data_IF_356475846157
#
_entry.id   IF_356475846157
#
_cell.length_a   1.000
_cell.length_b   1.000
_cell.length_c   1.000
_cell.angle_alpha   90.00
_cell.angle_beta   90.00
_cell.angle_gamma   90.00
#
_symmetry.space_group_name_H-M   'P 1'
#
loop_
_entity.id
_entity.type
_entity.pdbx_description
1 polymer ?
#
# COMPACT_ATOMS: atom_id res chain seq x y z
N UNK A 1 -6.14 13.87 7.36
CA UNK A 1 -6.95 13.73 7.92
C UNK A 1 -8.67 13.15 7.73
N UNK A 2 -8.67 14.18 6.38
CA UNK A 2 -10.56 13.89 5.68
C UNK A 2 -10.66 12.09 4.93
N UNK A 3 -9.22 11.83 4.29
CA UNK A 3 -9.23 10.47 4.52
C UNK A 3 -10.25 9.46 5.06
N UNK A 4 -9.14 9.87 6.48
CA UNK A 4 -9.55 9.16 7.61
C UNK A 4 -10.95 9.33 8.39
N UNK A 5 -11.46 10.58 7.91
CA UNK A 5 -12.60 11.20 8.44
C UNK A 5 -13.55 10.29 7.89
N UNK A 6 -13.30 10.30 5.86
CA UNK A 6 -14.20 9.47 5.48
C UNK A 6 -14.03 8.15 5.41
N UNK A 7 -14.04 7.34 6.49
CA UNK A 7 -13.50 5.80 6.41
C UNK A 7 -12.56 5.38 5.74
N UNK A 8 -11.34 6.05 5.07
CA UNK A 8 -10.81 5.28 4.48
C UNK A 8 -9.46 4.93 5.18
N UNK A 9 -8.62 4.20 4.83
CA UNK A 9 -7.55 3.85 5.48
C UNK A 9 -6.09 4.34 4.81
N UNK A 10 -5.55 5.44 4.07
CA UNK A 10 -4.31 6.50 3.96
C UNK A 10 -3.39 5.32 4.41
N UNK A 11 -2.15 5.17 3.53
CA UNK A 11 -0.80 5.29 3.80
C UNK A 11 -0.40 6.12 3.65
N UNK A 12 0.25 6.96 4.90
CA UNK A 12 1.26 8.59 4.95
C UNK A 12 2.49 8.02 5.00
N UNK A 13 3.22 6.67 4.84
CA UNK A 13 4.58 6.30 4.46
C UNK A 13 5.11 6.78 3.04
N UNK A 14 3.94 5.99 2.26
CA UNK A 14 4.08 6.26 0.77
C UNK A 14 3.86 7.90 0.15
N UNK A 15 3.03 8.44 1.06
CA UNK A 15 2.79 9.71 0.81
C UNK A 15 4.27 10.69 0.88
N UNK A 16 4.84 10.12 2.30
CA UNK A 16 6.08 10.57 2.72
C UNK A 16 7.07 10.83 2.18
N UNK A 17 7.33 9.57 1.34
CA UNK A 17 8.32 9.49 0.36
C UNK A 17 8.54 10.63 -0.51
N UNK A 18 7.23 10.50 -1.17
CA UNK A 18 6.74 11.00 -2.31
C UNK A 18 6.93 12.67 -2.21
N UNK A 19 6.38 12.89 -1.20
CA UNK A 19 5.83 14.31 -1.10
C UNK A 19 7.33 15.03 -0.16
N UNK A 20 7.88 14.14 0.68
CA UNK A 20 8.89 14.78 1.97
C UNK A 20 10.27 14.48 1.36
N UNK A 21 10.59 12.94 1.15
CA UNK A 21 11.86 12.74 1.08
C UNK A 21 12.59 12.84 -0.01
N UNK A 22 11.68 12.75 -0.83
CA UNK A 22 11.51 13.01 -2.44
C UNK A 22 11.61 14.12 -3.02
N UNK A 23 10.78 14.90 -2.80
CA UNK A 23 9.94 15.66 -2.98
C UNK A 23 10.75 16.99 -2.28
N UNK A 24 9.93 17.51 -0.97
CA UNK A 24 10.52 18.98 -0.25
C UNK A 24 11.89 18.52 -0.02
N UNK A 25 12.36 17.73 0.80
CA UNK A 25 14.23 17.55 0.65
C UNK A 25 14.92 18.07 -0.50
N UNK A 26 14.37 17.24 -1.85
CA UNK A 26 15.16 17.38 -3.08
C UNK A 26 15.04 18.84 -2.97
N UNK A 27 13.74 19.34 -3.23
CA UNK A 27 13.40 21.20 -3.60
C UNK A 27 14.68 22.38 -2.73
N UNK A 28 14.54 21.52 -1.53
CA UNK A 28 15.12 22.79 -0.28
C UNK A 28 16.78 22.19 -0.28
N UNK A 29 17.26 21.18 -0.80
CA UNK A 29 18.47 20.45 0.00
C UNK A 29 19.12 19.77 -1.46
N UNK A 30 18.24 18.99 -1.66
CA UNK A 30 18.90 18.35 -3.00
C UNK A 30 19.33 18.87 -4.62
N UNK A 31 18.85 19.93 -4.35
CA UNK A 31 19.52 20.57 -6.41
C UNK A 31 21.04 21.00 -5.82
N UNK A 32 21.61 20.69 -5.36
CA UNK A 32 22.84 20.76 -5.12
C UNK A 32 23.07 19.38 -5.20
N UNK A 33 22.67 18.30 -5.28
CA UNK A 33 23.63 17.04 -5.46
C UNK A 33 22.59 16.72 -6.85
N UNK A 34 23.50 15.32 -7.58
CA UNK A 34 23.14 14.64 -8.44
C UNK A 34 21.92 13.48 -7.68
N UNK A 35 22.51 13.06 -6.88
CA UNK A 35 21.37 11.80 -6.11
C UNK A 35 21.35 11.84 -4.48
N UNK A 36 19.95 11.74 -4.72
CA UNK A 36 19.59 11.38 -2.96
C UNK A 36 19.59 9.96 -2.87
N UNK A 37 20.35 9.73 -1.49
CA UNK A 37 20.64 8.27 -0.71
C UNK A 37 19.60 7.64 0.19
N UNK A 38 18.87 6.87 -0.02
CA UNK A 38 17.96 6.38 1.20
C UNK A 38 18.05 4.74 1.75
N UNK A 39 17.63 4.62 2.93
CA UNK A 39 18.06 3.30 3.42
C UNK A 39 16.87 2.62 3.45
N UNK A 40 16.54 2.43 2.16
CA UNK A 40 15.20 1.83 1.32
C UNK A 40 15.97 0.11 1.17
N UNK A 41 14.99 -1.00 1.44
CA UNK A 41 15.37 -2.15 0.90
C UNK A 41 14.30 -2.02 -0.58
N UNK A 42 14.80 -1.77 -1.49
CA UNK A 42 14.87 -1.70 -2.84
C UNK A 42 15.92 -1.18 -3.51
N UNK A 43 15.59 -1.50 -4.73
CA UNK A 43 16.84 -1.49 -6.30
C UNK A 43 16.14 -0.08 -7.07
N UNK A 44 17.33 0.04 -7.82
CA UNK A 44 16.86 0.85 -9.20
C UNK A 44 17.91 -0.13 -10.45
N UNK A 45 17.70 0.00 -11.30
CA UNK A 45 17.94 -0.53 -12.28
C UNK A 45 17.81 -0.13 -13.77
N UNK A 46 18.88 0.13 -14.44
CA UNK A 46 18.80 0.72 -16.10
C UNK A 46 18.69 -0.07 -17.23
N UNK A 47 17.02 -0.01 -17.42
CA UNK A 47 16.71 -1.14 -18.53
C UNK A 47 16.33 -0.19 -19.92
N UNK A 48 16.95 -0.77 -21.10
CA UNK A 48 16.26 0.26 -22.03
C UNK A 48 16.39 1.46 -22.26
N UNK A 49 17.57 2.05 -20.99
CA UNK A 49 17.49 3.26 -21.45
C UNK A 49 16.35 4.16 -20.15
N UNK A 50 16.13 3.62 -19.55
CA UNK A 50 14.62 4.19 -17.94
C UNK A 50 15.32 2.94 -17.03
N UNK A 51 15.76 3.96 -16.09
CA UNK A 51 15.43 3.59 -15.24
C UNK A 51 13.65 3.33 -14.22
N UNK A 52 14.17 2.08 -13.75
CA UNK A 52 13.20 1.02 -13.02
C UNK A 52 13.58 1.08 -11.26
N UNK A 53 12.33 1.40 -10.92
CA UNK A 53 12.47 0.57 -9.57
C UNK A 53 12.05 -0.90 -9.26
N UNK A 54 12.84 -1.53 -8.71
CA UNK A 54 12.80 -3.13 -8.24
C UNK A 54 13.34 -3.62 -7.20
N UNK A 55 12.37 -4.38 -7.18
CA UNK A 55 12.27 -5.42 -5.58
C UNK A 55 13.40 -5.34 -5.09
N UNK A 56 13.85 -5.26 -3.63
CA UNK A 56 14.82 -5.94 -3.03
C UNK A 56 15.07 -7.89 -2.97
N UNK A 57 15.99 -8.25 -3.04
CA UNK A 57 16.21 -9.57 -2.82
C UNK A 57 15.58 -10.22 -1.14
N UNK A 58 15.31 -9.30 -0.37
CA UNK A 58 14.66 -9.64 1.08
C UNK A 58 13.42 -9.11 0.76
N UNK A 59 12.02 -10.79 1.02
CA UNK A 59 11.11 -10.14 0.70
C UNK A 59 10.25 -10.26 1.74
N UNK A 60 10.50 -9.95 2.54
CA UNK A 60 10.04 -9.67 4.32
C UNK A 60 10.48 -8.08 4.25
N UNK A 61 11.31 -7.54 3.60
CA UNK A 61 12.05 -6.07 3.88
C UNK A 61 11.62 -6.07 2.46
N UNK A 62 11.39 -6.20 1.40
CA UNK A 62 10.96 -5.28 0.36
C UNK A 62 10.17 -3.93 0.25
N UNK A 63 10.93 -2.82 0.03
CA UNK A 63 10.35 -1.34 0.20
C UNK A 63 9.79 -1.28 -0.79
N UNK A 64 9.85 -1.31 -1.78
CA UNK A 64 9.36 -0.82 -3.29
C UNK A 64 7.84 -0.17 -3.09
N UNK A 65 6.75 -1.20 -2.59
CA UNK A 65 5.25 -0.73 -2.41
C UNK A 65 5.51 0.39 -1.40
N UNK A 66 6.14 1.25 -0.42
CA UNK A 66 6.32 2.38 -0.21
C UNK A 66 6.71 3.72 -1.49
N UNK A 67 7.73 3.50 -2.16
CA UNK A 67 8.09 3.90 -3.16
C UNK A 67 7.07 3.89 -4.33
N UNK A 68 5.91 3.36 -4.82
CA UNK A 68 5.16 3.52 -5.48
C UNK A 68 4.63 4.36 -6.35
N UNK A 69 4.76 5.50 -5.36
CA UNK A 69 3.57 6.47 -5.66
C UNK A 69 4.74 8.20 -6.08
N UNK A 70 6.29 7.74 -6.14
CA UNK A 70 7.21 8.82 -6.84
C UNK A 70 7.40 8.98 -7.97
N UNK A 71 7.80 9.87 -8.48
CA UNK A 71 7.57 10.55 -9.84
C UNK A 71 8.75 10.06 -10.44
N UNK A 72 9.01 9.31 -11.71
CA UNK A 72 9.97 9.10 -12.65
C UNK A 72 11.11 10.14 -12.65
N UNK A 73 11.35 11.69 -12.03
CA UNK A 73 12.11 12.68 -12.17
C UNK A 73 12.87 12.25 -10.46
N UNK A 74 11.72 12.01 -9.88
CA UNK A 74 12.47 11.96 -8.23
C UNK A 74 13.60 10.10 -8.34
N UNK A 75 12.84 9.13 -9.12
CA UNK A 75 13.28 8.16 -9.18
C UNK A 75 14.71 8.30 -9.75
N UNK A 76 14.64 8.53 -11.06
CA UNK A 76 15.93 9.36 -11.78
C UNK A 76 17.26 9.44 -10.24
N UNK A 77 16.65 10.54 -9.50
CA UNK A 77 18.01 11.00 -8.58
C UNK A 77 17.79 10.22 -7.35
N UNK A 78 17.36 9.05 -7.30
CA UNK A 78 16.97 8.05 -5.72
C UNK A 78 18.05 6.84 -5.98
N UNK A 79 19.03 6.58 -5.34
CA UNK A 79 19.62 5.67 -5.15
C UNK A 79 19.16 4.61 -3.36
N UNK A 80 19.84 3.94 -3.57
CA UNK A 80 19.26 2.33 -2.18
C UNK A 80 20.42 1.57 -2.16
N UNK A 81 21.41 2.17 -1.24
CA UNK A 81 22.67 1.90 -0.86
C UNK A 81 22.60 0.56 -0.16
N UNK A 82 21.65 0.02 0.30
CA UNK A 82 21.47 -1.07 1.53
C UNK A 82 20.81 -1.96 0.13
N UNK A 83 19.88 -2.02 -0.26
CA UNK A 83 18.56 -2.51 -1.62
C UNK A 83 19.13 -3.68 -2.11
N UNK A 84 20.51 -4.43 -2.04
CA UNK A 84 20.96 -5.68 -2.47
C UNK A 84 21.01 -6.68 -1.98
N UNK A 85 21.30 -5.96 -0.50
CA UNK A 85 21.65 -6.90 0.37
C UNK A 85 19.97 -7.03 1.49
N UNK A 86 20.29 -8.43 1.66
CA UNK A 86 19.58 -8.92 2.76
C UNK A 86 19.21 -8.15 4.38
N UNK A 87 18.27 -8.16 4.98
CA UNK A 87 18.40 -7.04 6.11
C UNK A 87 19.62 -7.68 7.10
N UNK A 88 19.74 -9.12 7.46
CA UNK A 88 20.56 -9.52 8.27
C UNK A 88 22.08 -9.38 7.70
N UNK A 89 22.22 -9.15 6.81
CA UNK A 89 23.47 -8.87 6.08
C UNK A 89 23.83 -7.39 6.60
N UNK A 90 22.91 -6.32 6.06
CA UNK A 90 23.04 -5.25 6.38
C UNK A 90 23.42 -5.05 8.30
N UNK A 91 22.82 -6.29 8.77
CA UNK A 91 23.17 -6.06 10.70
C UNK A 91 24.45 -5.95 10.59
N UNK A 92 24.97 -7.37 9.54
CA UNK A 92 26.63 -8.01 9.84
C UNK A 92 27.46 -6.82 9.33
N UNK A 93 27.21 -6.09 8.30
CA UNK A 93 28.17 -5.08 8.15
C UNK A 93 28.32 -4.12 9.11
N UNK A 94 27.00 -3.66 9.58
CA UNK A 94 26.81 -2.67 10.40
C UNK A 94 27.99 -2.85 12.07
N UNK A 95 27.37 -4.36 12.19
CA UNK A 95 27.97 -4.82 13.50
C UNK A 95 29.94 -4.84 13.38
N UNK A 96 30.32 -5.09 11.90
CA UNK A 96 31.19 -4.81 11.67
C UNK A 96 32.28 -3.76 11.68
N UNK A 97 31.38 -3.03 11.25
CA UNK A 97 31.94 -1.52 10.86
C UNK A 97 31.84 -0.78 12.56
N UNK A 98 31.51 -1.52 13.02
CA UNK A 98 31.12 -1.00 14.47
C UNK A 98 30.30 0.30 14.44
N UNK A 99 29.03 0.32 13.90
CA UNK A 99 28.35 1.43 13.87
C UNK A 99 27.50 1.19 15.31
N UNK A 100 27.44 2.28 15.77
CA UNK A 100 26.22 3.01 16.88
C UNK A 100 25.12 2.41 16.82
N UNK A 101 24.59 2.13 15.66
CA UNK A 101 23.30 1.92 15.62
C UNK A 101 22.96 0.69 14.81
N UNK A 102 24.10 -0.11 15.21
CA UNK A 102 23.91 -1.54 14.21
C UNK A 102 22.98 -2.65 15.11
N UNK A 103 23.02 -2.78 16.19
CA UNK A 103 21.49 -3.09 17.76
C UNK A 103 20.38 -2.36 17.18
N UNK A 104 19.91 -0.68 16.56
CA UNK A 104 19.06 -0.11 16.73
C UNK A 104 17.44 -1.15 16.67
N UNK A 105 16.19 -1.29 16.52
CA UNK A 105 15.27 -2.07 16.49
C UNK A 105 14.83 -1.26 15.16
N UNK A 106 13.75 -2.26 15.02
CA UNK A 106 13.34 -1.02 13.36
C UNK A 106 12.27 -0.41 14.15
N UNK A 107 11.68 0.69 13.13
CA UNK A 107 11.17 1.84 13.06
C UNK A 107 9.94 1.02 13.32
N UNK A 108 8.64 1.09 14.23
CA UNK A 108 7.13 0.65 14.07
C UNK A 108 6.56 1.83 14.33
N UNK A 109 5.68 1.21 13.54
CA UNK A 109 4.21 2.65 12.94
C UNK A 109 4.98 3.29 12.08
N UNK A 110 4.46 4.74 11.89
CA UNK A 110 4.50 5.39 11.05
C UNK A 110 6.04 6.35 11.03
N UNK A 111 6.92 6.08 10.38
CA UNK A 111 8.61 6.42 10.50
C UNK A 111 8.88 7.68 10.81
N UNK A 112 8.51 8.69 10.06
CA UNK A 112 8.54 10.13 10.37
C UNK A 112 7.59 10.73 11.73
N UNK A 113 6.54 10.19 12.35
CA UNK A 113 6.26 10.54 13.96
C UNK A 113 6.93 9.72 15.04
N UNK A 114 8.10 8.41 14.53
CA UNK A 114 8.60 8.20 15.35
C UNK A 114 7.19 6.79 16.13
N UNK A 115 7.56 6.74 17.78
CA UNK A 115 6.93 5.78 18.79
C UNK A 115 5.43 6.49 18.89
N UNK A 116 4.88 7.43 18.11
CA UNK A 116 2.97 7.48 17.95
C UNK A 116 2.37 6.40 18.58
N UNK A 117 1.61 6.46 19.28
CA UNK A 117 0.12 5.96 19.33
C UNK A 117 -0.98 6.56 18.14
N UNK A 118 -0.88 5.94 17.18
CA UNK A 118 -1.79 6.17 16.16
C UNK A 118 -3.50 6.80 16.48
N UNK A 119 -3.88 5.35 17.14
CA UNK A 119 -5.57 5.79 17.80
C UNK A 119 -5.10 7.10 18.33
N UNK A 120 -4.04 7.40 19.31
CA UNK A 120 -4.28 8.62 20.18
C UNK A 120 -4.18 9.97 19.04
N UNK A 121 -3.15 9.91 18.11
CA UNK A 121 -2.72 10.66 17.21
C UNK A 121 -4.15 10.91 16.63
N UNK A 122 -4.76 10.19 16.20
CA UNK A 122 -6.43 10.45 15.43
C UNK A 122 -7.18 10.70 16.05
N UNK A 123 -7.28 10.13 17.61
CA UNK A 123 -8.49 10.83 18.61
C UNK A 123 -8.17 12.21 18.72
N UNK A 124 -6.94 12.95 18.85
CA UNK A 124 -6.50 14.19 18.82
C UNK A 124 -7.16 15.12 17.74
N UNK A 125 -7.27 14.56 16.75
CA UNK A 125 -7.62 15.74 15.84
C UNK A 125 -9.24 15.72 15.22
N UNK A 126 -10.28 14.22 15.63
CA UNK A 126 -11.23 13.57 14.99
C UNK A 126 -12.49 13.27 16.45
N UNK A 127 -11.71 13.29 17.26
CA UNK A 127 -12.14 13.17 18.33
C UNK A 127 -12.58 11.15 18.85
N UNK A 128 -13.75 11.21 19.21
CA UNK A 128 -14.38 10.25 19.37
C UNK A 128 -15.57 9.96 19.29
N UNK A 129 -16.39 9.25 18.25
CA UNK A 129 -17.77 9.21 17.88
C UNK A 129 -18.45 8.10 17.64
N UNK A 130 -19.37 7.65 19.29
CA UNK A 130 -19.55 6.20 19.11
C UNK A 130 -20.57 6.36 18.42
N UNK A 131 -20.45 4.83 17.55
CA UNK A 131 -21.55 4.13 16.93
C UNK A 131 -21.45 2.49 17.04
N UNK A 132 -22.40 1.70 16.00
CA UNK A 132 -22.66 0.83 16.49
C UNK A 132 -21.87 -0.31 15.62
N UNK A 133 -21.54 -1.51 16.32
CA UNK A 133 -20.90 -2.95 15.38
C UNK A 133 -21.85 -3.72 15.41
N UNK A 134 -22.43 -3.83 14.19
CA UNK A 134 -22.78 -5.11 14.13
C UNK A 134 -22.12 -6.39 12.76
N UNK A 135 -23.06 -7.76 13.59
CA UNK A 135 -22.61 -8.34 12.20
C UNK A 135 -23.09 -8.49 11.19
N UNK A 136 -22.46 -8.66 10.33
CA UNK A 136 -22.72 -8.59 8.78
C UNK A 136 -23.84 -9.76 8.72
N UNK A 137 -23.74 -10.66 9.07
CA UNK A 137 -24.47 -12.12 8.48
C UNK A 137 -26.34 -11.56 9.13
N UNK A 138 -25.82 -11.88 10.40
CA UNK A 138 -27.02 -11.84 10.97
C UNK A 138 -28.01 -10.69 10.98
N UNK A 139 -27.08 -9.32 11.13
CA UNK A 139 -27.48 -7.58 11.69
C UNK A 139 -27.33 -7.67 13.02
N UNK A 140 -27.30 -8.62 13.77
CA UNK A 140 -27.16 -8.54 15.31
C UNK A 140 -26.06 -7.16 15.75
N UNK A 141 -26.56 -6.61 16.49
CA UNK A 141 -25.58 -5.91 17.10
C UNK A 141 -24.67 -6.39 18.45
N UNK A 142 -23.41 -6.01 18.25
CA UNK A 142 -22.03 -7.04 18.56
C UNK A 142 -21.72 -6.09 19.90
N UNK A 143 -21.32 -4.56 19.60
CA UNK A 143 -21.20 -3.53 20.30
C UNK A 143 -20.97 -1.78 20.29
N UNK A 144 -20.07 -1.40 20.46
CA UNK A 144 -20.04 -0.11 20.12
C UNK A 144 -18.58 0.24 19.80
N UNK A 145 -18.34 1.14 18.24
CA UNK A 145 -17.21 1.61 18.39
C UNK A 145 -16.59 3.04 19.32
N UNK A 146 -15.56 3.40 19.27
CA UNK A 146 -15.50 4.68 19.60
C UNK A 146 -15.07 5.82 18.50
N UNK A 147 -15.00 5.33 17.25
CA UNK A 147 -14.92 6.07 16.01
C UNK A 147 -14.45 4.89 14.46
N UNK A 148 -15.40 5.22 13.84
CA UNK A 148 -14.70 4.22 12.49
C UNK A 148 -13.58 4.47 12.14
N UNK A 149 -12.65 5.56 11.85
CA UNK A 149 -11.63 5.80 11.80
C UNK A 149 -10.32 4.80 13.07
N UNK A 150 -10.98 4.55 14.04
CA UNK A 150 -9.61 3.66 14.43
C UNK A 150 -9.97 1.92 14.12
N UNK A 151 -10.80 1.76 13.22
CA UNK A 151 -10.84 0.51 12.61
C UNK A 151 -10.02 0.29 10.64
N UNK A 152 -9.77 -0.30 10.50
CA UNK A 152 -9.39 -0.72 9.60
C UNK A 152 -10.01 -2.17 8.75
N UNK A 153 -10.31 -2.46 7.73
CA UNK A 153 -10.98 -3.12 6.62
C UNK A 153 -10.27 -4.85 6.71
N UNK A 154 -10.41 -5.59 7.61
CA UNK A 154 -9.62 -6.80 7.39
C UNK A 154 -8.88 -6.82 9.05
N UNK A 155 -8.88 -5.72 10.05
CA UNK A 155 -8.44 -5.73 10.96
C UNK A 155 -9.14 -6.98 11.91
N UNK A 156 -8.39 -8.10 12.83
CA UNK A 156 -8.65 -8.84 13.84
C UNK A 156 -8.40 -8.44 15.03
N UNK A 157 -7.35 -8.05 15.26
CA UNK A 157 -6.53 -7.69 16.66
C UNK A 157 -7.55 -6.61 17.30
N UNK A 158 -7.66 -5.74 18.81
CA UNK A 158 -7.54 -4.68 19.41
C UNK A 158 -9.40 -4.45 18.80
N UNK A 159 -10.20 -5.86 18.66
CA UNK A 159 -11.61 -5.17 18.53
C UNK A 159 -12.06 -4.91 19.81
N UNK A 160 -11.96 -5.71 20.75
CA UNK A 160 -12.56 -5.50 22.47
C UNK A 160 -14.10 -6.32 22.77
N UNK A 161 -14.33 -6.96 21.33
CA UNK A 161 -15.89 -7.74 21.12
C UNK A 161 -15.64 -9.15 21.87
N UNK A 162 -16.40 -9.21 22.84
CA UNK A 162 -16.21 -10.90 23.18
C UNK A 162 -17.53 -11.93 22.35
N UNK A 163 -17.35 -13.10 22.91
CA UNK A 163 -17.46 -14.37 21.50
C UNK A 163 -17.29 -14.05 20.19
N UNK A 164 -15.86 -13.72 20.06
CA UNK A 164 -14.95 -13.89 18.75
C UNK A 164 -14.55 -14.79 18.17
N UNK A 165 -13.83 -15.00 17.21
CA UNK A 165 -12.81 -14.05 16.70
C UNK A 165 -14.03 -12.93 15.52
N UNK A 166 -13.46 -11.75 15.36
CA UNK A 166 -14.48 -10.85 14.95
C UNK A 166 -13.45 -10.46 13.75
N UNK A 167 -13.85 -10.31 12.23
CA UNK A 167 -13.10 -9.13 11.45
C UNK A 167 -13.69 -8.00 10.94
N UNK A 168 -13.36 -7.13 10.92
CA UNK A 168 -13.55 -5.64 10.21
C UNK A 168 -13.83 -6.16 8.59
N UNK A 169 -15.09 -6.10 7.96
CA UNK A 169 -15.49 -5.95 6.66
C UNK A 169 -16.19 -5.23 6.05
N UNK A 170 -16.53 -4.14 6.86
CA UNK A 170 -17.47 -3.28 5.83
C UNK A 170 -17.12 -1.84 6.96
N UNK A 171 -17.33 -0.41 6.65
CA UNK A 171 -17.66 0.58 7.65
C UNK A 171 -19.25 1.60 6.37
N UNK A 172 -19.76 1.92 7.42
CA UNK A 172 -20.53 2.37 6.53
C UNK A 172 -20.72 3.99 7.84
N UNK A 173 -20.31 5.23 6.89
CA UNK A 173 -19.60 6.50 7.48
C UNK A 173 -20.95 7.29 7.22
N UNK A 174 -22.09 6.96 6.55
CA UNK A 174 -23.48 7.66 6.76
C UNK A 174 -23.81 7.05 8.12
N UNK A 175 -24.28 5.67 8.09
CA UNK A 175 -25.08 5.13 9.59
C UNK A 175 -23.60 5.45 10.45
N UNK A 176 -22.86 5.99 10.51
CA UNK A 176 -21.89 5.71 11.92
C UNK A 176 -21.81 4.19 12.44
N UNK A 177 -21.74 3.23 11.40
CA UNK A 177 -21.58 1.28 11.76
C UNK A 177 -20.79 0.83 11.59
N UNK A 178 -19.96 0.06 12.08
CA UNK A 178 -18.86 -0.79 11.96
C UNK A 178 -19.86 -2.38 11.64
N UNK A 179 -19.32 -2.75 10.53
CA UNK A 179 -19.59 -4.49 10.32
C UNK A 179 -18.71 -5.29 10.27
N UNK A 180 -19.37 -6.27 11.15
CA UNK A 180 -17.94 -7.51 11.37
C UNK A 180 -18.40 -8.94 11.14
N UNK A 181 -17.71 -10.05 10.86
CA UNK A 181 -18.01 -11.30 10.12
C UNK A 181 -17.25 -11.99 11.43
N UNK A 182 -18.12 -13.12 11.92
CA UNK A 182 -17.71 -13.97 13.15
C UNK A 182 -17.08 -15.14 12.43
N UNK A 183 -15.49 -15.42 12.66
CA UNK A 183 -15.24 -16.67 12.06
C UNK A 183 -13.66 -16.64 12.26
N UNK A 184 -12.98 -17.63 12.57
CA UNK A 184 -11.54 -17.81 12.02
C UNK A 184 -11.42 -17.07 10.52
N UNK A 185 -11.98 -17.56 9.59
CA UNK A 185 -11.51 -16.84 8.21
C UNK A 185 -13.27 -16.92 7.43
N UNK A 186 -13.64 -15.94 7.41
CA UNK A 186 -14.90 -15.93 7.35
C UNK A 186 -14.87 -15.20 5.85
N UNK A 187 -15.70 -15.80 4.63
CA UNK A 187 -15.48 -16.05 3.52
C UNK A 187 -15.98 -13.77 3.11
N UNK A 188 -16.71 -13.45 3.89
CA UNK A 188 -16.85 -11.99 3.90
C UNK A 188 -15.73 -11.00 3.89
N UNK A 189 -14.39 -11.89 4.42
CA UNK A 189 -13.33 -10.76 4.43
C UNK A 189 -12.47 -10.96 3.24
N UNK A 190 -12.98 -11.78 2.45
CA UNK A 190 -12.00 -11.67 1.19
C UNK A 190 -12.83 -11.06 0.22
N UNK A 191 -11.96 -10.57 -1.06
CA UNK A 191 -12.04 -10.31 -2.35
C UNK A 191 -11.23 -10.49 -3.45
N UNK A 192 -11.71 -10.92 -4.56
CA UNK A 192 -10.65 -11.26 -5.48
C UNK A 192 -11.08 -10.13 -6.61
N UNK A 193 -11.92 -9.30 -6.92
CA UNK A 193 -12.20 -8.19 -7.75
C UNK A 193 -12.23 -7.38 -6.71
N UNK A 194 -11.62 -5.99 -7.23
CA UNK A 194 -11.12 -4.04 -6.53
C UNK A 194 -11.38 -3.85 -7.81
N UNK A 195 -12.10 -2.72 -7.37
CA UNK A 195 -11.45 -1.70 -8.06
C UNK A 195 -10.37 -0.46 -7.46
N UNK A 196 -9.74 0.40 -8.48
CA UNK A 196 -8.53 1.09 -7.84
C UNK A 196 -8.73 2.76 -8.89
N UNK A 197 -8.19 3.30 -8.23
CA UNK A 197 -8.11 5.28 -9.36
C UNK A 197 -6.88 5.54 -9.14
N UNK A 198 -6.44 6.43 -9.59
CA UNK A 198 -5.36 7.08 -9.73
C UNK A 198 -4.30 6.92 -10.12
N UNK A 199 -4.70 5.93 -11.11
CA UNK A 199 -3.09 5.21 -12.11
C UNK A 199 -2.28 6.16 -12.33
N UNK A 200 -0.86 5.90 -11.35
CA UNK A 200 0.20 6.37 -11.12
C UNK A 200 1.41 5.46 -11.48
N UNK A 201 1.86 5.65 -12.83
CA UNK A 201 3.08 4.81 -13.37
C UNK A 201 4.20 5.86 -13.20
N UNK A 202 5.74 5.09 -13.01
CA UNK A 202 6.76 5.38 -12.19
C UNK A 202 7.98 5.67 -13.48
N UNK A 203 7.80 4.70 -14.37
CA UNK A 203 8.64 4.89 -15.45
C UNK A 203 8.03 4.75 -16.85
N UNK A 204 7.27 3.86 -16.87
CA UNK A 204 6.22 3.23 -18.53
C UNK A 204 4.73 3.03 -17.76
N UNK A 205 3.63 2.88 -18.84
CA UNK A 205 2.36 2.69 -18.48
C UNK A 205 2.42 1.07 -18.90
N UNK A 206 2.35 -0.03 -18.47
CA UNK A 206 2.36 -1.67 -18.71
C UNK A 206 1.27 -1.54 -20.26
N UNK A 207 1.97 -2.56 -20.84
CA UNK A 207 1.12 -2.69 -22.17
C UNK A 207 0.60 -4.16 -21.97
N UNK A 208 -0.54 -4.53 -22.57
CA UNK A 208 -1.36 -5.86 -22.65
C UNK A 208 0.00 -6.36 -23.42
N UNK A 209 -0.27 -7.99 -23.03
CA UNK A 209 0.45 -9.13 -23.98
C UNK A 209 0.07 -8.83 -25.27
N UNK A 210 1.36 -8.76 -26.59
CA UNK A 210 0.97 -8.83 -28.03
C UNK A 210 0.61 -10.66 -28.35
N UNK A 211 -0.40 -10.66 -28.58
CA UNK A 211 -1.53 -11.93 -28.98
C UNK A 211 -2.87 -12.09 -29.17
N UNK A 212 -3.45 -11.12 -28.06
CA UNK A 212 -5.22 -11.21 -28.14
C UNK A 212 -5.51 -10.96 -29.80
N UNK A 213 -6.32 -11.24 -30.13
CA UNK A 213 -7.54 -11.15 -31.15
C UNK A 213 -8.52 -9.86 -30.96
N UNK A 214 -8.90 -10.39 -29.57
CA UNK A 214 -10.18 -9.74 -29.54
C UNK A 214 -9.90 -8.17 -28.86
N UNK A 215 -10.72 -7.45 -28.45
CA UNK A 215 -10.85 -6.18 -28.29
C UNK A 215 -10.74 -6.24 -26.97
N UNK A 216 -11.31 -6.68 -26.17
CA UNK A 216 -11.80 -7.49 -24.53
C UNK A 216 -9.96 -7.52 -24.06
N UNK A 217 -9.46 -8.74 -25.05
CA UNK A 217 -8.10 -9.16 -24.45
C UNK A 217 -6.90 -7.66 -24.48
N UNK A 218 -6.96 -6.80 -25.41
CA UNK A 218 -6.21 -5.86 -25.22
C UNK A 218 -6.29 -4.62 -24.22
N UNK A 219 -7.42 -4.82 -23.29
CA UNK A 219 -7.29 -4.02 -22.19
C UNK A 219 -6.67 -4.88 -21.01
N UNK A 220 -6.63 -6.18 -21.02
CA UNK A 220 -5.92 -6.79 -19.79
C UNK A 220 -4.47 -7.10 -19.58
N UNK A 221 -4.10 -6.36 -18.76
CA UNK A 221 -2.60 -6.43 -18.21
C UNK A 221 -2.50 -7.55 -17.49
N UNK A 222 -1.46 -8.66 -18.07
CA UNK A 222 -0.86 -9.76 -16.27
C UNK A 222 0.13 -8.95 -15.32
N UNK A 223 -0.14 -8.87 -14.69
CA UNK A 223 0.55 -8.17 -13.44
C UNK A 223 0.58 -8.91 -12.17
N UNK A 224 1.54 -8.99 -11.23
CA UNK A 224 1.98 -9.38 -10.03
C UNK A 224 1.48 -7.76 -9.40
N UNK A 225 1.30 -7.45 -7.79
CA UNK A 225 0.38 -6.73 -7.04
C UNK A 225 0.53 -7.16 -5.75
N UNK A 226 0.95 -5.92 -4.86
CA UNK A 226 0.54 -5.70 -3.40
C UNK A 226 -0.40 -4.95 -3.22
N UNK A 227 -1.16 -5.36 -1.86
CA UNK A 227 -2.51 -4.39 -1.70
C UNK A 227 -1.79 -3.77 -0.16
N UNK A 228 -1.17 -4.21 0.17
CA UNK A 228 -0.21 -3.60 1.74
C UNK A 228 1.62 -4.03 1.70
N UNK A 229 2.06 -3.67 2.78
CA UNK A 229 3.10 -4.20 2.97
C UNK A 229 3.72 -5.20 3.77
N UNK A 230 3.28 -6.29 2.89
CA UNK A 230 3.66 -7.48 3.28
C UNK A 230 4.83 -8.78 2.33
N UNK A 231 5.19 -9.71 2.38
CA UNK A 231 6.06 -10.11 1.27
C UNK A 231 5.05 -10.99 0.24
N UNK A 232 3.97 -11.03 0.18
CA UNK A 232 3.06 -12.07 -0.27
C UNK A 232 2.57 -11.40 -1.64
N UNK A 233 3.27 -11.24 -2.84
CA UNK A 233 2.88 -11.34 -4.01
C UNK A 233 1.77 -11.57 -4.79
N UNK A 234 0.66 -11.11 -5.17
CA UNK A 234 -0.58 -11.99 -5.34
C UNK A 234 -0.43 -11.79 -7.23
N UNK A 235 -1.41 -12.51 -7.96
CA UNK A 235 -0.86 -12.70 -9.26
C UNK A 235 -2.57 -12.33 -9.86
N UNK A 236 -2.89 -11.50 -10.74
CA UNK A 236 -4.05 -11.54 -11.08
C UNK A 236 -3.98 -10.64 -12.85
N UNK A 237 -4.60 -10.25 -13.14
CA UNK A 237 -4.64 -8.72 -14.11
C UNK A 237 -5.03 -7.81 -14.17
N UNK A 238 -4.83 -6.45 -14.35
CA UNK A 238 -5.48 -4.64 -14.67
C UNK A 238 -6.37 -4.63 -15.70
N UNK A 239 -7.31 -4.77 -15.75
CA UNK A 239 -8.36 -4.20 -16.54
C UNK A 239 -8.34 -2.73 -16.57
N UNK A 240 -8.58 -2.02 -17.81
CA UNK A 240 -7.96 -0.43 -17.62
C UNK A 240 -9.20 -0.15 -18.23
N UNK A 241 -10.09 0.78 -17.07
CA UNK A 241 -11.52 1.44 -17.59
C UNK A 241 -11.17 2.40 -18.58
N UNK A 242 -12.46 2.43 -19.27
CA UNK A 242 -12.25 3.76 -20.34
C UNK A 242 -12.09 5.45 -20.12
N UNK A 243 -11.11 5.35 -20.37
CA UNK A 243 -11.33 7.19 -19.81
C UNK A 243 -12.57 7.87 -19.87
N UNK A 244 -12.89 9.02 -18.85
CA UNK A 244 -13.51 10.13 -19.11
C UNK A 244 -13.20 10.93 -20.12
N UNK A 245 -13.57 10.73 -21.95
CA UNK A 245 -12.81 11.74 -22.76
C UNK A 245 -11.40 11.27 -23.12
N UNK A 246 -10.68 11.98 -23.57
CA UNK A 246 -9.38 11.61 -24.67
C UNK A 246 -8.52 11.61 -24.00
N UNK A 247 -8.61 11.36 -22.73
CA UNK A 247 -7.45 11.15 -21.61
C UNK A 247 -6.78 9.64 -21.68
N UNK A 248 -5.33 9.50 -20.56
CA UNK A 248 -5.56 8.39 -20.14
C UNK A 248 -6.24 7.61 -19.18
N UNK A 249 -6.08 6.01 -19.25
CA UNK A 249 -7.23 5.69 -18.34
C UNK A 249 -6.69 5.95 -17.05
N UNK A 250 -7.80 6.28 -16.02
CA UNK A 250 -7.64 6.99 -14.77
C UNK A 250 -7.48 5.75 -13.60
N UNK A 251 -8.76 4.90 -13.93
CA UNK A 251 -9.48 3.96 -13.03
C UNK A 251 -8.97 2.47 -13.63
N UNK A 252 -9.03 1.53 -13.03
CA UNK A 252 -9.05 0.40 -13.34
C UNK A 252 -9.89 -0.26 -12.17
N UNK A 253 -9.94 -2.29 -12.96
CA UNK A 253 -10.03 -3.62 -11.99
C UNK A 253 -8.81 -3.63 -11.77
N UNK A 254 -8.58 -4.35 -10.35
CA UNK A 254 -7.94 -5.26 -10.35
C UNK A 254 -8.58 -7.18 -10.15
N UNK A 255 -8.43 -7.82 -10.86
CA UNK A 255 -8.59 -9.53 -10.89
C UNK A 255 -7.65 -10.34 -10.33
N UNK A 256 -7.74 -10.46 -9.52
CA UNK A 256 -7.09 -11.57 -8.76
C UNK A 256 -6.98 -12.76 -8.95
N UNK A 257 -6.18 -13.48 -9.00
CA UNK A 257 -5.89 -15.60 -9.15
C UNK A 257 -6.49 -15.61 -8.34
N UNK A 258 -6.35 -14.79 -6.81
CA UNK A 258 -6.82 -15.95 -5.49
C UNK A 258 -7.52 -14.43 -4.80
N UNK A 259 -8.23 -15.25 -3.85
CA UNK A 259 -9.25 -14.61 -2.77
C UNK A 259 -8.26 -13.66 -2.01
N UNK A 260 -8.52 -12.50 -1.82
CA UNK A 260 -7.35 -11.97 -0.93
C UNK A 260 -8.09 -10.78 0.65
N UNK A 261 -7.56 -11.23 1.30
CA UNK A 261 -8.22 -10.94 2.78
C UNK A 261 -7.76 -9.48 2.86
N UNK A 262 -8.66 -8.78 3.52
CA UNK A 262 -8.39 -7.68 3.64
C UNK A 262 -8.00 -6.08 2.65
N UNK A 263 -8.61 -6.22 1.50
CA UNK A 263 -8.53 -5.17 0.24
C UNK A 263 -9.64 -3.93 1.45
N UNK A 264 -8.64 -2.95 1.44
CA UNK A 264 -9.28 -1.82 2.12
C UNK A 264 -9.06 -0.13 1.13
N UNK A 265 -10.26 0.26 0.98
CA UNK A 265 -10.14 1.42 0.82
C UNK A 265 -9.25 2.50 1.19
N UNK A 266 -8.59 3.11 0.17
CA UNK A 266 -7.43 4.26 0.55
C UNK A 266 -6.36 3.68 0.92
N UNK A 267 -5.67 2.25 0.94
CA UNK A 267 -4.81 1.83 0.99
C UNK A 267 -4.37 1.98 -1.17
N UNK A 268 -2.92 1.93 -1.32
CA UNK A 268 -2.44 1.28 -2.19
C UNK A 268 -2.26 -0.06 -2.61
N UNK A 269 -2.55 -0.28 -4.43
CA UNK A 269 -2.74 -1.74 -4.93
C UNK A 269 -1.42 -1.14 -5.77
N UNK A 270 0.06 -1.62 -5.19
CA UNK A 270 0.97 -1.64 -6.20
C UNK A 270 1.56 -2.55 -7.20
N UNK A 271 1.53 -2.17 -8.06
CA UNK A 271 1.60 -3.03 -9.57
C UNK A 271 2.56 -3.36 -10.27
N UNK A 272 3.05 -4.83 -10.10
CA UNK A 272 4.64 -5.03 -10.83
C UNK A 272 4.26 -5.98 -12.38
N UNK A 273 5.22 -6.14 -12.96
CA UNK A 273 5.51 -6.80 -13.75
C UNK A 273 5.38 -8.30 -13.44
N UNK A 274 4.97 -9.28 -14.16
CA UNK A 274 4.67 -10.65 -13.71
C UNK A 274 5.71 -11.55 -13.29
N UNK A 275 7.03 -11.18 -13.26
CA UNK A 275 7.55 -11.55 -12.35
C UNK A 275 8.16 -11.26 -10.96
N UNK A 276 7.37 -10.13 -10.57
CA UNK A 276 7.51 -9.04 -9.51
C UNK A 276 9.31 -7.98 -9.39
N UNK A 277 9.58 -8.39 -10.24
CA UNK A 277 11.00 -7.65 -10.48
C UNK A 277 11.11 -6.01 -10.76
N UNK A 278 10.46 -5.84 -11.13
CA UNK A 278 10.14 -4.32 -11.72
C UNK A 278 8.79 -3.61 -11.28
N UNK A 279 8.51 -2.79 -10.51
CA UNK A 279 7.44 -1.58 -10.18
C UNK A 279 6.96 -0.53 -11.31
N UNK A 280 5.89 -1.33 -11.91
CA UNK A 280 5.38 -0.37 -12.44
C UNK A 280 4.84 1.25 -12.15
N UNK A 281 3.87 0.88 -10.84
CA UNK A 281 3.70 2.21 -10.12
C UNK A 281 2.33 1.58 -9.25
N UNK A 282 1.80 2.49 -8.98
CA UNK A 282 0.42 1.65 -7.83
C UNK A 282 -0.53 2.78 -8.02
N UNK A 283 -2.17 2.26 -7.93
CA UNK A 283 -3.34 2.96 -7.59
C UNK A 283 -3.68 2.93 -6.37
N UNK A 284 -4.50 3.64 -6.13
CA UNK A 284 -5.69 3.80 -4.71
C UNK A 284 -6.85 3.14 -4.59
N UNK A 285 -7.06 2.36 -3.93
CA UNK A 285 -8.02 0.88 -3.95
C UNK A 285 -9.36 2.08 -3.41
N UNK A 286 -10.74 1.01 -3.97
CA UNK A 286 -11.71 2.33 -3.96
C UNK A 286 -12.46 1.01 -3.92
N UNK A 287 -13.98 1.70 -3.33
CA UNK A 287 -15.08 0.25 -2.60
C UNK A 287 -15.99 0.37 -4.14
#
# INVERSE_FOLDING_TARGET
MDKVRAGLTPNPDVMCNRIIKFGAFDEKCGHDYDLIATGHYAQTKWIDGKKWLCTSPDPVKDQTDFLAQIYDWQLRKAIFPIGHYEKNEVREIAEREHLINAKRKDSQGICFLGNIDYNEYVRRYLGEQAGDVVELETGRKIGQHKGLWFHTIGQRKGLGFGGGPWFVVKKDVAANVLFVSHGYDPETAYKKDFKVHGLHWLTETPRPEAGGSDAETYRQISICFKIRHTPEFHKGYLELLPANGDGEPTEAIVHSEDKIHGVAPGQFCVIYDKDHNRCFGSAEITL
#
